data_IF_927562565653
#
_entry.id   IF_927562565653
#
_cell.length_a   1.000
_cell.length_b   1.000
_cell.length_c   1.000
_cell.angle_alpha   90.00
_cell.angle_beta   90.00
_cell.angle_gamma   90.00
#
_symmetry.space_group_name_H-M   'P 1'
#
loop_
_entity.id
_entity.type
_entity.pdbx_description
1 polymer ?
#
# COMPACT_ATOMS: atom_id res chain seq x y z
N UNK A 1 -5.12 -9.60 -6.59
CA UNK A 1 -4.90 -10.30 -5.60
C UNK A 1 -5.97 -9.82 -4.25
N UNK A 2 -6.02 -11.07 -3.76
CA UNK A 2 -7.12 -10.71 -2.65
C UNK A 2 -6.34 -10.19 -1.45
N UNK A 3 -7.27 -9.69 -0.33
CA UNK A 3 -6.19 -9.13 0.80
C UNK A 3 -5.68 -9.92 1.66
N UNK A 4 -5.96 -11.17 1.50
CA UNK A 4 -4.57 -11.87 2.33
C UNK A 4 -3.25 -12.15 1.63
N UNK A 5 -3.90 -12.35 0.34
CA UNK A 5 -1.86 -12.36 -0.22
C UNK A 5 -1.75 -11.03 0.00
N UNK A 6 -2.29 -9.71 -0.10
CA UNK A 6 -1.81 -8.59 0.15
C UNK A 6 -1.27 -8.12 1.37
N UNK A 7 -1.62 -8.37 1.86
CA UNK A 7 -1.40 -8.64 3.74
C UNK A 7 0.61 -9.51 3.87
N UNK A 8 -0.13 -10.35 3.24
CA UNK A 8 1.12 -11.45 3.53
C UNK A 8 2.80 -10.31 2.64
N UNK A 9 2.16 -10.22 1.57
CA UNK A 9 2.88 -9.00 0.53
C UNK A 9 3.30 -8.01 1.28
N UNK A 10 2.23 -7.26 2.56
CA UNK A 10 3.38 -6.40 3.17
C UNK A 10 4.17 -6.68 4.54
N UNK A 11 3.50 -7.86 4.97
CA UNK A 11 4.92 -8.42 6.13
C UNK A 11 6.07 -8.23 5.39
N UNK A 12 6.05 -9.36 4.20
CA UNK A 12 7.51 -8.92 2.94
C UNK A 12 8.04 -7.93 3.34
N UNK A 13 7.43 -6.56 3.36
CA UNK A 13 7.88 -5.66 3.02
C UNK A 13 7.83 -4.52 1.79
N UNK A 14 7.01 -5.67 1.09
CA UNK A 14 6.22 -5.03 0.12
C UNK A 14 5.18 -3.72 -0.13
N UNK A 15 5.06 -3.03 -1.22
CA UNK A 15 4.00 -2.05 -1.08
C UNK A 15 2.65 -3.06 -1.72
N UNK A 16 1.54 -2.34 -1.67
CA UNK A 16 0.51 -2.67 -2.16
C UNK A 16 -0.53 -1.66 -2.80
N UNK A 17 -1.48 -1.98 -3.63
CA UNK A 17 -2.31 -0.67 -4.14
C UNK A 17 -3.63 -1.86 -4.91
N UNK A 18 -4.82 -1.05 -4.72
CA UNK A 18 -5.72 -1.17 -5.44
C UNK A 18 -5.30 -0.69 -6.80
N UNK A 19 -5.36 -1.80 -7.73
CA UNK A 19 -5.16 -1.65 -9.49
C UNK A 19 -5.72 -0.16 -9.80
N UNK A 20 -6.72 0.39 -9.75
CA UNK A 20 -7.37 1.87 -9.92
C UNK A 20 -6.45 3.33 -9.06
N UNK A 21 -5.80 2.73 -7.81
CA UNK A 21 -5.27 3.80 -6.99
C UNK A 21 -4.41 4.14 -7.18
N UNK A 22 -3.78 5.33 -7.14
CA UNK A 22 -2.23 5.86 -7.30
C UNK A 22 -1.24 5.77 -5.88
N UNK A 23 -2.20 5.88 -4.80
CA UNK A 23 -1.72 5.39 -3.35
C UNK A 23 -1.46 4.01 -2.74
N UNK A 24 -0.72 3.68 -1.92
CA UNK A 24 -0.54 1.83 -1.91
C UNK A 24 -0.46 2.43 0.03
N UNK A 25 -0.79 0.54 0.38
CA UNK A 25 -0.54 0.47 1.99
C UNK A 25 0.47 0.10 2.00
N UNK A 26 1.51 0.02 3.10
CA UNK A 26 2.51 -0.92 3.76
C UNK A 26 2.55 -0.96 5.43
N UNK A 27 3.42 -2.09 5.21
CA UNK A 27 3.57 -2.55 7.04
C UNK A 27 4.85 -1.43 6.97
N UNK A 28 4.87 -0.38 8.27
CA UNK A 28 6.10 0.18 8.48
C UNK A 28 6.10 0.54 10.12
N UNK A 29 6.90 -0.24 11.33
CA UNK A 29 7.61 -0.45 12.53
C UNK A 29 6.18 -0.87 13.07
N UNK A 30 5.82 -2.42 12.11
CA UNK A 30 4.96 -3.05 12.43
C UNK A 30 3.06 -2.70 12.55
N UNK A 31 3.07 -1.37 12.09
CA UNK A 31 1.51 -0.37 11.47
C UNK A 31 1.41 -0.50 9.96
N UNK A 32 0.16 -0.49 10.04
CA UNK A 32 -0.26 -0.45 8.38
C UNK A 32 -0.64 0.96 8.13
N UNK A 33 -0.37 1.23 7.48
CA UNK A 33 0.24 2.67 7.13
C UNK A 33 -0.21 3.02 5.44
N UNK A 34 -1.11 3.99 5.32
CA UNK A 34 -1.89 4.19 3.97
C UNK A 34 -1.05 5.49 3.32
N UNK A 35 -0.16 5.38 2.22
CA UNK A 35 0.37 6.24 1.87
C UNK A 35 -0.47 6.48 0.59
N UNK A 36 -1.44 8.07 0.60
CA UNK A 36 -2.48 8.51 -0.31
C UNK A 36 -1.89 8.76 -1.59
N UNK A 37 -2.89 9.09 -2.27
CA UNK A 37 -2.61 9.61 -3.82
C UNK A 37 -1.83 10.82 -3.62
N UNK A 38 -1.69 11.87 -2.66
CA UNK A 38 -1.81 13.27 -2.29
C UNK A 38 -0.19 12.97 -1.69
N UNK A 39 0.45 11.79 -1.70
CA UNK A 39 1.57 11.72 -0.95
C UNK A 39 2.41 11.98 0.72
N UNK A 40 0.86 12.05 1.44
CA UNK A 40 0.87 11.77 2.85
C UNK A 40 0.30 10.87 3.37
N UNK A 41 0.93 10.10 4.32
CA UNK A 41 1.07 8.75 5.19
C UNK A 41 0.09 9.13 6.32
N UNK A 42 -0.85 8.01 6.44
CA UNK A 42 -1.89 7.98 7.62
C UNK A 42 -1.93 7.04 8.36
N UNK A 43 -1.99 6.96 9.25
CA UNK A 43 -1.74 5.61 10.24
C UNK A 43 -3.23 4.82 10.32
N UNK A 44 -3.36 3.73 9.58
CA UNK A 44 -5.28 2.61 9.30
C UNK A 44 -5.68 3.31 11.08
N UNK A 45 -4.97 2.97 12.00
CA UNK A 45 -5.91 3.19 13.42
C UNK A 45 -6.06 4.96 13.40
N UNK A 46 -5.82 5.65 12.68
CA UNK A 46 -6.21 6.66 12.53
C UNK A 46 -7.48 7.74 11.88
N UNK A 47 -7.61 6.81 10.68
CA UNK A 47 -8.87 6.65 9.84
C UNK A 47 -10.08 7.25 9.97
N UNK A 48 -10.40 8.16 9.94
CA UNK A 48 -12.02 8.28 10.49
C UNK A 48 -13.09 7.64 9.93
N UNK A 49 -13.22 7.51 8.47
CA UNK A 49 -14.01 6.25 7.89
C UNK A 49 -12.81 4.87 8.15
N UNK A 50 -13.22 4.30 8.73
CA UNK A 50 -12.95 2.72 9.16
C UNK A 50 -13.92 1.67 8.71
N UNK A 51 -14.75 2.07 8.00
CA UNK A 51 -15.88 1.03 7.17
C UNK A 51 -15.50 1.19 6.47
N UNK A 52 -15.52 2.63 5.40
CA UNK A 52 -14.93 2.63 3.81
C UNK A 52 -13.88 1.73 4.00
N UNK A 53 -12.36 1.96 4.82
CA UNK A 53 -11.68 0.95 4.45
C UNK A 53 -11.26 -0.53 5.25
N UNK A 54 -12.36 -0.99 5.65
CA UNK A 54 -12.96 -2.78 5.80
C UNK A 54 -13.34 -2.57 4.40
N UNK A 55 -14.04 -2.04 3.50
CA UNK A 55 -14.67 -2.62 2.56
C UNK A 55 -13.57 -2.54 1.21
N UNK A 56 -12.25 -1.08 1.38
CA UNK A 56 -11.39 -1.94 0.48
C UNK A 56 -10.41 -3.29 0.90
N UNK A 57 -10.51 -3.52 2.06
CA UNK A 57 -10.07 -4.65 2.38
C UNK A 57 -10.96 -6.08 1.91
N UNK A 58 -12.18 -5.76 1.35
CA UNK A 58 -12.37 -6.88 1.18
C UNK A 58 -12.51 -7.06 -0.69
N UNK A 59 -11.94 -6.60 -1.57
CA UNK A 59 -11.96 -6.31 -2.57
C UNK A 59 -10.66 -7.56 -3.24
N UNK A 60 -10.13 -7.94 -4.17
CA UNK A 60 -9.89 -8.46 -5.15
C UNK A 60 -8.97 -8.06 -5.98
N UNK A 61 -8.81 -6.64 -6.08
CA UNK A 61 -7.94 -6.22 -7.12
C UNK A 61 -6.58 -5.52 -6.64
N UNK A 62 -6.43 -6.08 -5.53
CA UNK A 62 -4.95 -5.56 -5.07
C UNK A 62 -3.42 -6.36 -6.11
N UNK A 63 -2.38 -5.28 -6.18
CA UNK A 63 -1.40 -5.67 -7.11
C UNK A 63 0.00 -5.01 -5.94
N UNK A 64 0.61 -5.52 -6.09
CA UNK A 64 1.93 -5.51 -5.83
C UNK A 64 2.66 -4.32 -6.53
N UNK A 65 3.02 -2.83 -5.87
CA UNK A 65 4.14 -1.69 -6.25
C UNK A 65 5.04 -2.00 -7.39
N UNK A 66 5.11 -2.26 -8.45
CA UNK A 66 6.50 -2.38 -8.49
C UNK A 66 7.63 -1.55 -8.81
N UNK A 67 8.06 -1.51 -7.95
CA UNK A 67 9.52 -0.25 -7.67
C UNK A 67 10.08 -0.29 -9.00
N UNK A 68 10.16 0.10 -10.26
CA UNK A 68 10.90 0.53 -11.47
C UNK A 68 12.34 0.79 -10.61
N UNK A 69 12.88 -0.24 -10.48
CA UNK A 69 14.37 -0.11 -10.53
C UNK A 69 14.97 0.69 -12.13
N UNK A 70 14.83 2.03 -11.91
CA UNK A 70 15.33 3.29 -12.97
C UNK A 70 16.13 4.35 -12.22
N UNK A 71 16.46 3.87 -11.08
CA UNK A 71 17.72 5.02 -10.69
C UNK A 71 19.51 4.70 -11.38
N UNK A 72 19.48 4.80 -13.22
CA UNK A 72 20.47 5.30 -13.54
C UNK A 72 21.39 5.38 -11.97
N UNK A 73 22.65 4.53 -11.95
CA UNK A 73 23.98 4.42 -11.62
C UNK A 73 24.59 5.00 -12.76
N UNK A 74 24.33 6.48 -12.67
CA UNK A 74 25.25 7.21 -13.98
C UNK A 74 25.34 8.98 -13.57
N UNK A 75 26.01 9.45 -12.90
CA UNK A 75 26.68 10.69 -13.35
C UNK A 75 27.40 11.16 -12.06
N UNK A 76 28.77 10.74 -12.36
CA UNK A 76 29.88 11.74 -12.13
C UNK A 76 30.63 12.14 -10.38
#
# INVERSE_FOLDING_TARGET
MNWTSAWISMKQGLKVRRHHWKGYWRIAGGELIIHTAQGNDINFREVSDFGMNLCQMCCDDWEVVEENENVSEESV
#
